data_IF_897641927275
#
_entry.id   IF_897641927275
#
_cell.length_a   1.000
_cell.length_b   1.000
_cell.length_c   1.000
_cell.angle_alpha   90.00
_cell.angle_beta   90.00
_cell.angle_gamma   90.00
#
_symmetry.space_group_name_H-M   'P 1'
#
loop_
_entity.id
_entity.type
_entity.pdbx_description
1 polymer ?
#
# COMPACT_ATOMS: atom_id res chain seq x y z
N UNK A 1 14.96 2.61 19.57
CA UNK A 1 15.68 2.58 20.62
C UNK A 1 15.21 3.33 21.69
N UNK A 2 14.19 3.81 22.85
CA UNK A 2 13.44 4.50 23.92
C UNK A 2 14.27 5.58 24.75
N UNK A 3 13.98 6.78 24.73
CA UNK A 3 14.98 7.63 25.75
C UNK A 3 15.11 7.24 26.70
N UNK A 4 14.34 5.98 27.46
CA UNK A 4 15.05 5.56 28.94
C UNK A 4 16.31 4.28 28.37
N UNK A 5 16.17 3.61 26.69
CA UNK A 5 17.36 3.08 26.58
C UNK A 5 18.62 4.33 26.80
N UNK A 6 18.16 5.21 25.54
CA UNK A 6 19.31 6.06 25.64
C UNK A 6 19.86 6.78 27.05
N UNK A 7 19.26 7.34 27.72
CA UNK A 7 19.53 7.64 29.49
C UNK A 7 19.80 6.13 30.05
N UNK A 8 19.53 5.43 30.19
CA UNK A 8 20.32 4.34 30.81
C UNK A 8 22.02 4.12 30.30
N UNK A 9 22.10 3.87 28.86
CA UNK A 9 23.71 3.89 28.37
C UNK A 9 24.10 4.94 28.51
N UNK A 10 23.96 5.85 28.35
CA UNK A 10 24.79 7.21 28.66
C UNK A 10 24.64 7.87 30.44
N UNK A 11 24.10 7.38 30.94
CA UNK A 11 24.04 7.12 32.75
C UNK A 11 23.54 8.98 32.69
N UNK A 12 22.49 9.03 32.01
CA UNK A 12 22.32 10.29 31.98
C UNK A 12 19.99 10.48 32.33
N UNK A 13 19.76 11.30 33.32
CA UNK A 13 18.36 11.20 33.20
C UNK A 13 17.44 11.56 31.91
N UNK A 14 16.60 10.79 31.69
CA UNK A 14 15.71 11.16 30.50
C UNK A 14 15.67 12.47 30.46
N UNK A 15 15.30 13.63 31.31
CA UNK A 15 15.16 14.83 30.84
C UNK A 15 16.37 15.41 30.35
N UNK A 16 17.55 14.96 30.91
CA UNK A 16 19.01 15.14 30.64
C UNK A 16 19.09 15.11 28.62
N UNK A 17 18.51 13.62 28.42
CA UNK A 17 18.46 13.04 26.89
C UNK A 17 17.77 13.99 26.25
N UNK A 18 16.29 14.46 26.73
CA UNK A 18 15.26 15.48 25.85
C UNK A 18 15.36 17.20 25.69
N UNK A 19 16.06 17.13 26.55
CA UNK A 19 17.42 18.71 26.52
C UNK A 19 18.43 18.38 25.98
N UNK A 20 18.61 17.69 25.82
CA UNK A 20 19.88 17.36 24.79
C UNK A 20 19.50 17.35 23.08
N UNK A 21 18.01 16.63 23.11
CA UNK A 21 17.45 16.68 21.77
C UNK A 21 17.13 17.91 21.43
N UNK A 22 16.75 18.78 21.94
CA UNK A 22 16.14 20.21 21.54
C UNK A 22 17.11 20.95 21.85
N UNK A 23 18.12 21.02 22.21
CA UNK A 23 19.04 21.79 21.75
C UNK A 23 19.56 21.74 20.27
N UNK A 24 19.20 20.53 19.65
CA UNK A 24 19.14 20.22 18.02
C UNK A 24 18.73 21.00 17.48
N UNK A 25 19.00 21.89 16.57
CA UNK A 25 18.38 22.58 15.31
C UNK A 25 19.03 21.94 14.44
N UNK A 26 17.71 21.19 13.18
CA UNK A 26 18.18 20.73 12.16
C UNK A 26 18.44 21.94 11.37
N UNK A 27 19.47 22.06 10.48
CA UNK A 27 18.84 23.27 9.42
C UNK A 27 19.03 22.69 8.77
N UNK A 28 17.61 23.00 7.67
CA UNK A 28 16.94 22.66 6.62
C UNK A 28 17.82 23.40 5.55
N UNK A 29 18.12 22.72 4.35
CA UNK A 29 19.04 22.98 2.99
C UNK A 29 18.02 22.90 2.00
N UNK A 30 17.53 24.12 1.40
CA UNK A 30 16.31 24.40 0.97
C UNK A 30 17.42 24.14 -0.90
N UNK A 31 18.74 24.24 -0.74
CA UNK A 31 19.73 24.44 -1.96
C UNK A 31 19.24 23.33 -3.33
N UNK A 32 19.00 21.76 -3.05
CA UNK A 32 19.02 20.72 -3.49
C UNK A 32 17.70 19.75 -2.95
N UNK A 33 17.07 19.04 -4.32
CA UNK A 33 16.10 18.28 -4.36
C UNK A 33 16.75 16.60 -4.73
N UNK A 34 16.31 15.36 -4.37
CA UNK A 34 17.04 13.91 -5.45
C UNK A 34 15.96 14.21 -6.60
N UNK A 35 16.75 13.91 -7.80
CA UNK A 35 16.03 13.24 -8.52
C UNK A 35 14.94 12.48 -8.50
N UNK A 36 15.31 11.19 -7.65
CA UNK A 36 13.54 10.45 -7.58
C UNK A 36 13.22 10.58 -6.01
N UNK A 37 11.88 10.86 -6.05
CA UNK A 37 11.48 10.93 -4.56
C UNK A 37 10.14 9.95 -4.60
N UNK A 38 10.06 9.53 -3.15
CA UNK A 38 8.93 9.26 -2.81
C UNK A 38 8.26 10.23 -2.19
N UNK A 39 6.68 9.98 -1.90
CA UNK A 39 5.57 10.64 -1.25
C UNK A 39 5.06 9.76 -0.70
N UNK A 40 4.64 9.45 0.82
CA UNK A 40 3.61 8.21 1.53
C UNK A 40 3.20 9.05 2.72
N UNK A 41 2.19 8.47 3.29
CA UNK A 41 1.46 8.79 4.45
C UNK A 41 1.85 7.73 5.49
N UNK A 42 1.98 7.89 6.41
CA UNK A 42 2.23 7.05 7.92
C UNK A 42 1.19 7.31 9.06
N UNK A 43 0.52 6.51 10.02
CA UNK A 43 0.22 7.18 11.01
C UNK A 43 1.27 7.44 12.07
N UNK A 44 0.98 8.27 12.47
CA UNK A 44 1.31 8.78 14.11
C UNK A 44 1.04 8.95 15.07
N UNK A 45 -0.42 9.27 14.70
CA UNK A 45 -1.04 9.37 16.36
C UNK A 45 -2.31 8.63 15.92
N UNK A 46 -3.11 8.29 17.04
CA UNK A 46 -4.28 7.53 16.69
C UNK A 46 -5.05 8.42 15.86
N UNK A 47 -5.57 7.73 14.94
CA UNK A 47 -5.94 8.79 13.61
C UNK A 47 -5.31 9.63 12.75
N UNK A 48 -4.55 10.11 13.39
CA UNK A 48 -3.69 11.29 12.19
C UNK A 48 -2.72 10.60 11.28
N UNK A 49 -2.30 11.20 10.17
CA UNK A 49 -1.63 10.86 8.77
C UNK A 49 -0.79 11.88 8.86
N UNK A 50 0.99 11.58 8.99
CA UNK A 50 1.89 12.35 8.78
C UNK A 50 1.97 12.54 7.25
N UNK A 51 2.66 13.13 6.75
CA UNK A 51 3.07 12.96 5.35
C UNK A 51 4.51 13.06 5.40
N UNK A 52 4.93 11.95 4.61
CA UNK A 52 6.89 11.60 4.63
C UNK A 52 7.09 11.86 2.94
N UNK A 53 8.32 13.04 2.78
CA UNK A 53 9.20 12.47 1.63
C UNK A 53 10.59 12.24 1.83
N UNK A 54 10.67 11.27 1.00
CA UNK A 54 12.41 10.80 1.20
C UNK A 54 12.89 10.46 -0.38
N UNK A 55 14.12 10.74 -0.70
CA UNK A 55 15.42 10.12 -1.83
C UNK A 55 14.80 8.73 -1.72
N UNK A 56 14.29 7.98 -3.16
CA UNK A 56 14.04 7.17 -3.32
C UNK A 56 14.59 5.62 -3.45
N UNK A 57 16.19 6.65 -3.84
CA UNK A 57 17.35 6.02 -4.50
C UNK A 57 18.58 5.96 -2.96
N UNK A 58 18.35 6.51 -2.29
CA UNK A 58 19.89 6.61 -1.13
C UNK A 58 18.18 6.33 0.72
N UNK A 59 17.49 6.61 0.71
CA UNK A 59 16.22 6.49 1.55
C UNK A 59 16.34 7.54 2.87
N UNK A 60 17.05 8.53 2.51
CA UNK A 60 17.23 9.60 2.77
C UNK A 60 16.04 10.53 3.16
N UNK A 61 15.20 11.32 4.59
CA UNK A 61 14.39 11.46 4.55
C UNK A 61 14.44 12.73 4.31
N UNK A 62 13.85 13.75 3.18
CA UNK A 62 13.64 14.58 3.20
C UNK A 62 13.26 15.69 3.76
N UNK A 63 11.83 15.06 4.28
CA UNK A 63 10.86 15.67 5.56
C UNK A 63 9.93 14.89 5.71
N UNK A 64 9.40 15.42 7.33
CA UNK A 64 8.49 14.88 7.75
C UNK A 64 7.35 16.04 8.16
N UNK A 65 6.23 15.86 7.91
CA UNK A 65 4.86 16.70 8.17
C UNK A 65 3.87 16.35 9.01
N UNK A 66 3.42 16.67 9.59
CA UNK A 66 2.68 16.38 10.72
C UNK A 66 1.30 16.06 10.44
N UNK A 67 0.73 16.59 9.07
CA UNK A 67 -0.15 16.49 8.42
C UNK A 67 -0.47 16.14 6.57
N UNK A 68 -1.12 15.66 6.56
CA UNK A 68 -1.10 15.46 4.77
C UNK A 68 -2.28 16.75 3.85
N UNK A 69 -1.99 17.79 4.63
CA UNK A 69 -3.26 19.06 3.88
C UNK A 69 -2.33 19.54 2.79
N UNK A 70 -2.54 19.49 1.60
CA UNK A 70 -2.37 20.00 0.31
C UNK A 70 -1.25 21.54 0.52
N UNK A 71 -2.31 22.41 1.47
CA UNK A 71 -1.70 24.05 1.49
C UNK A 71 -0.01 23.43 2.66
N UNK A 72 0.06 22.77 3.43
CA UNK A 72 1.25 22.04 4.07
C UNK A 72 2.15 21.61 3.15
N UNK A 73 2.27 20.67 2.68
CA UNK A 73 3.14 20.51 1.95
C UNK A 73 3.68 21.40 0.72
N UNK A 74 2.54 22.22 -0.05
CA UNK A 74 2.97 22.80 -0.46
C UNK A 74 3.97 24.36 -0.34
N UNK A 75 3.42 24.85 1.26
CA UNK A 75 4.55 25.57 1.69
C UNK A 75 6.03 25.35 1.75
N UNK A 76 5.86 23.85 2.52
CA UNK A 76 7.25 23.52 2.41
C UNK A 76 7.70 23.18 1.24
N UNK A 77 7.15 22.64 0.53
CA UNK A 77 8.33 22.33 -0.98
C UNK A 77 7.95 23.85 -1.60
N UNK A 78 7.83 24.92 -1.11
CA UNK A 78 7.94 26.07 -2.09
C UNK A 78 9.00 27.26 -1.52
N UNK A 79 9.64 26.40 -0.48
CA UNK A 79 10.62 27.11 0.35
C UNK A 79 11.92 26.46 -0.90
N UNK A 80 11.67 25.02 -1.77
CA UNK A 80 12.84 25.74 -2.64
C UNK A 80 12.85 26.26 -4.02
N UNK A 81 13.90 26.89 -4.05
CA UNK A 81 13.66 27.67 -5.52
C UNK A 81 13.02 26.73 -6.84
N UNK A 82 13.03 27.22 -7.79
CA UNK A 82 12.18 26.53 -9.25
C UNK A 82 13.49 25.83 -9.68
N UNK A 83 14.51 25.90 -9.66
CA UNK A 83 15.77 25.52 -10.45
C UNK A 83 16.07 24.53 -9.75
N UNK A 84 15.70 24.05 -8.40
CA UNK A 84 15.98 22.93 -7.61
C UNK A 84 14.83 21.63 -7.33
N UNK A 85 13.58 22.66 -8.00
CA UNK A 85 12.21 21.53 -8.16
C UNK A 85 12.46 20.76 -10.00
N UNK A 86 12.59 22.08 -10.69
CA UNK A 86 13.07 21.36 -12.04
C UNK A 86 13.82 20.12 -11.95
N UNK A 87 14.99 19.89 -10.98
CA UNK A 87 15.77 18.83 -10.95
C UNK A 87 15.14 17.70 -10.97
N UNK A 88 14.01 17.22 -10.18
CA UNK A 88 13.20 16.42 -9.80
C UNK A 88 12.66 15.43 -10.98
N UNK A 89 13.13 14.22 -11.14
CA UNK A 89 12.49 13.75 -12.92
C UNK A 89 11.12 12.95 -12.27
N UNK A 90 11.81 12.10 -10.94
CA UNK A 90 10.60 11.23 -11.18
C UNK A 90 9.71 11.16 -9.47
N UNK A 91 8.85 11.09 -8.86
CA UNK A 91 8.04 11.39 -8.19
C UNK A 91 7.18 10.41 -7.83
N UNK A 92 7.25 8.64 -6.90
CA UNK A 92 6.42 8.18 -6.53
C UNK A 92 5.78 8.11 -5.48
N UNK A 93 4.23 7.56 -5.85
CA UNK A 93 3.76 7.87 -4.82
C UNK A 93 1.62 7.12 -4.98
N UNK A 94 0.70 7.18 -3.79
CA UNK A 94 -0.30 6.60 -4.16
C UNK A 94 -0.98 7.10 -5.16
N UNK A 95 -1.66 6.66 -5.47
CA UNK A 95 -3.34 7.11 -6.54
C UNK A 95 -4.35 8.07 -6.08
N UNK A 96 -3.49 9.20 -4.83
CA UNK A 96 -4.30 10.68 -4.16
C UNK A 96 -4.30 11.63 -5.30
N UNK A 97 -5.60 11.41 -5.64
CA UNK A 97 -5.93 12.66 -6.16
C UNK A 97 -5.84 14.64 -5.93
N UNK A 98 -5.13 14.02 -4.59
CA UNK A 98 -4.54 15.55 -4.05
C UNK A 98 -3.39 15.53 -4.56
N UNK A 99 -2.66 14.68 -4.34
CA UNK A 99 -1.19 14.15 -4.34
C UNK A 99 -1.09 14.12 -6.12
N UNK A 100 -1.73 14.21 -6.77
CA UNK A 100 -0.89 14.10 -8.44
C UNK A 100 -0.99 15.36 -8.82
N UNK A 101 -2.25 16.24 -8.55
CA UNK A 101 -2.15 17.64 -9.38
C UNK A 101 -1.47 18.34 -8.36
N UNK A 102 -0.82 18.44 -6.99
CA UNK A 102 0.19 19.11 -6.15
C UNK A 102 1.26 18.92 -6.75
N UNK A 103 1.32 17.86 -6.62
CA UNK A 103 3.12 17.15 -7.55
C UNK A 103 3.20 17.97 -9.00
N UNK A 104 2.22 18.24 -9.51
CA UNK A 104 2.51 18.65 -11.37
C UNK A 104 2.50 19.97 -11.17
N UNK A 105 2.07 20.65 -9.74
CA UNK A 105 2.23 21.95 -9.83
C UNK A 105 3.56 22.52 -9.33
N UNK A 106 3.97 21.63 -8.47
CA UNK A 106 5.51 21.89 -7.89
C UNK A 106 6.40 21.08 -8.65
N UNK A 107 6.54 20.37 -9.34
CA UNK A 107 7.57 19.67 -9.87
C UNK A 107 7.16 19.73 -11.67
N UNK A 108 7.56 20.93 -11.80
CA UNK A 108 7.01 20.91 -13.55
C UNK A 108 7.46 20.00 -14.94
N UNK A 109 8.88 19.07 -14.25
CA UNK A 109 9.50 18.32 -15.01
C UNK A 109 9.44 17.03 -14.49
N UNK A 110 8.71 16.63 -13.25
CA UNK A 110 8.71 15.44 -12.49
C UNK A 110 7.44 15.08 -12.98
N UNK A 111 7.63 13.41 -14.08
CA UNK A 111 6.95 12.53 -13.80
C UNK A 111 6.17 11.60 -12.75
N UNK A 112 5.03 11.34 -12.89
CA UNK A 112 4.38 10.92 -11.54
C UNK A 112 4.19 9.29 -11.45
N UNK A 113 4.58 8.49 -11.26
CA UNK A 113 5.08 6.43 -10.90
C UNK A 113 4.05 6.86 -9.96
N UNK A 114 3.30 5.59 -9.95
CA UNK A 114 2.40 4.93 -9.48
C UNK A 114 2.96 3.62 -8.56
N UNK A 115 2.79 4.14 -7.17
CA UNK A 115 3.52 2.72 -6.06
C UNK A 115 2.95 1.77 -6.68
N UNK A 116 3.62 0.61 -7.17
CA UNK A 116 2.68 -0.74 -7.55
C UNK A 116 2.45 -1.42 -6.21
N UNK A 117 2.84 -1.25 -5.23
CA UNK A 117 2.44 -1.71 -3.80
C UNK A 117 0.57 -1.44 -3.65
N UNK A 118 0.54 0.09 -3.99
CA UNK A 118 -0.94 0.01 -3.69
C UNK A 118 -1.49 -0.15 -4.77
N UNK A 119 -1.19 -0.03 -5.93
CA UNK A 119 -2.45 -1.01 -7.21
C UNK A 119 -2.58 -2.80 -6.68
N UNK A 120 -1.49 -3.49 -6.04
CA UNK A 120 -1.87 -4.57 -5.56
C UNK A 120 -2.74 -4.59 -4.43
N UNK A 121 -2.44 -3.64 -3.67
CA UNK A 121 -3.38 -3.47 -2.47
C UNK A 121 -4.98 -3.05 -2.69
N UNK A 122 -5.04 -2.26 -3.86
CA UNK A 122 -6.48 -1.86 -4.15
C UNK A 122 -7.41 -2.86 -5.09
N UNK A 123 -6.58 -3.69 -6.10
CA UNK A 123 -6.95 -4.86 -6.64
C UNK A 123 -7.30 -5.93 -5.05
N UNK A 124 -6.56 -6.16 -4.72
CA UNK A 124 -7.04 -7.45 -3.15
C UNK A 124 -8.15 -6.63 -2.68
N UNK A 125 -8.02 -5.40 -2.50
CA UNK A 125 -9.28 -4.98 -1.98
C UNK A 125 -10.95 -4.58 -2.41
N UNK A 126 -10.35 -4.91 -3.67
CA UNK A 126 -11.41 -4.70 -4.87
C UNK A 126 -12.31 -6.34 -4.74
N UNK A 127 -11.61 -7.24 -4.70
CA UNK A 127 -11.57 -8.34 -4.76
C UNK A 127 -12.16 -9.08 -3.50
N UNK A 128 -11.72 -8.46 -1.95
CA UNK A 128 -12.46 -8.57 -0.98
C UNK A 128 -14.22 -7.96 -1.22
N UNK A 129 -14.10 -6.89 -1.70
CA UNK A 129 -15.44 -6.22 -1.12
C UNK A 129 -16.22 -7.14 -2.33
N UNK A 130 -16.31 -7.76 -3.57
CA UNK A 130 -16.60 -8.43 -4.26
C UNK A 130 -17.15 -9.94 -3.31
N UNK A 131 -16.32 -10.44 -2.70
CA UNK A 131 -16.39 -12.04 -1.97
C UNK A 131 -17.51 -11.38 -0.83
N UNK A 132 -17.23 -10.23 -0.43
CA UNK A 132 -18.15 -10.04 0.98
C UNK A 132 -19.61 -10.02 0.58
N UNK A 133 -20.14 -9.18 -0.81
CA UNK A 133 -21.23 -9.04 -1.30
C UNK A 133 -21.78 -10.01 -1.65
N UNK A 134 -20.93 -11.15 -2.27
CA UNK A 134 -21.10 -12.54 -2.85
C UNK A 134 -21.84 -13.37 -1.13
N UNK A 135 -20.18 -13.50 -0.57
CA UNK A 135 -20.90 -14.19 0.77
C UNK A 135 -22.22 -13.84 1.18
N UNK A 136 -22.48 -12.05 1.65
CA UNK A 136 -23.50 -11.78 1.96
C UNK A 136 -25.07 -12.31 1.98
N UNK A 137 -25.22 -12.89 0.56
CA UNK A 137 -26.29 -13.44 -0.27
C UNK A 137 -26.63 -14.80 0.38
N UNK A 138 -25.78 -15.32 0.82
CA UNK A 138 -26.04 -16.88 1.80
C UNK A 138 -26.67 -16.97 3.08
N UNK A 139 -27.34 -17.84 3.72
CA UNK A 139 -27.37 -17.48 4.35
C UNK A 139 -26.23 -18.16 5.85
N UNK A 140 -26.09 -16.93 7.14
CA UNK A 140 -25.22 -16.75 7.40
C UNK A 140 -24.84 -18.35 8.31
N UNK A 141 -25.41 -19.69 8.63
CA UNK A 141 -25.01 -20.83 9.15
C UNK A 141 -24.61 -21.48 7.93
N UNK A 142 -25.16 -21.66 6.77
CA UNK A 142 -24.65 -22.10 5.26
C UNK A 142 -23.47 -22.60 5.32
N UNK A 143 -22.74 -23.45 4.32
CA UNK A 143 -21.41 -24.15 4.64
C UNK A 143 -20.94 -22.78 3.74
N UNK A 144 -21.37 -22.30 2.76
CA UNK A 144 -20.52 -21.06 1.68
C UNK A 144 -20.20 -19.72 2.51
N UNK A 145 -21.24 -19.41 2.93
CA UNK A 145 -21.27 -18.55 4.19
C UNK A 145 -19.88 -18.59 5.02
N UNK A 146 -20.60 -19.87 5.84
CA UNK A 146 -19.03 -20.10 6.48
C UNK A 146 -17.52 -20.49 5.67
N UNK A 147 -17.27 -21.18 4.84
CA UNK A 147 -16.48 -21.00 3.96
C UNK A 147 -15.24 -19.61 3.54
N UNK A 148 -16.24 -18.69 2.64
CA UNK A 148 -15.72 -17.08 2.55
C UNK A 148 -15.84 -16.60 3.68
N UNK A 149 -16.19 -16.41 4.78
CA UNK A 149 -16.00 -15.97 6.13
C UNK A 149 -14.22 -16.29 6.78
N UNK A 150 -14.52 -18.09 7.17
CA UNK A 150 -13.15 -18.36 7.51
C UNK A 150 -12.33 -18.51 7.00
N UNK A 151 -12.48 -18.78 5.77
CA UNK A 151 -10.99 -18.88 4.98
C UNK A 151 -10.41 -17.76 3.86
N UNK A 152 -11.05 -16.32 4.18
CA UNK A 152 -11.09 -14.93 3.35
C UNK A 152 -9.67 -15.18 2.87
N UNK A 153 -8.66 -14.96 3.74
CA UNK A 153 -7.15 -15.38 4.16
C UNK A 153 -6.59 -15.99 2.70
N UNK A 154 -6.85 -17.04 2.42
CA UNK A 154 -6.65 -17.57 1.27
C UNK A 154 -6.55 -17.86 -0.38
N UNK A 155 -7.82 -16.71 -0.32
CA UNK A 155 -7.91 -16.15 -2.06
C UNK A 155 -6.96 -14.56 -1.91
N UNK A 156 -6.81 -14.35 -0.85
CA UNK A 156 -5.58 -12.82 -1.04
C UNK A 156 -4.38 -13.22 -0.99
N UNK A 157 -3.63 -14.74 -1.12
CA UNK A 157 -2.78 -15.38 -1.52
C UNK A 157 -2.28 -15.59 -3.17
N UNK A 158 -1.51 -15.25 -3.34
CA UNK A 158 -1.13 -15.78 -4.89
C UNK A 158 -1.02 -17.66 -4.68
N UNK A 159 -2.07 -17.64 -5.90
CA UNK A 159 -2.44 -19.27 -5.76
C UNK A 159 -1.22 -20.20 -6.09
N UNK A 160 -0.22 -19.71 -6.65
CA UNK A 160 1.20 -20.66 -6.88
C UNK A 160 2.27 -20.44 -5.67
N UNK A 161 1.77 -19.92 -4.56
CA UNK A 161 2.38 -19.58 -3.32
C UNK A 161 1.79 -20.09 -1.91
N UNK A 162 0.39 -20.49 -2.28
CA UNK A 162 -0.37 -21.22 -1.43
C UNK A 162 0.33 -23.01 -1.05
N UNK A 163 0.21 -23.46 0.56
CA UNK A 163 0.90 -24.33 0.98
C UNK A 163 0.23 -25.53 0.24
N UNK A 164 0.95 -26.77 0.26
CA UNK A 164 0.37 -27.81 -0.47
C UNK A 164 0.45 -28.63 1.02
N UNK A 165 0.55 -28.05 2.25
CA UNK A 165 0.19 -29.08 3.57
C UNK A 165 -1.00 -28.88 3.53
N UNK A 166 -1.72 -30.18 3.92
CA UNK A 166 -3.06 -30.05 4.50
C UNK A 166 -3.25 -30.26 5.91
N UNK A 167 -4.42 -29.21 6.33
CA UNK A 167 -4.94 -29.07 7.34
C UNK A 167 -6.81 -29.79 7.50
N UNK A 168 -6.76 -30.01 8.91
CA UNK A 168 -8.45 -30.07 8.98
C UNK A 168 -8.84 -29.27 9.21
N UNK A 169 -9.92 -28.70 7.83
CA UNK A 169 -10.69 -27.62 8.07
C UNK A 169 -12.10 -27.77 8.92
N UNK A 170 -12.67 -27.36 10.03
CA UNK A 170 -13.08 -27.59 10.71
C UNK A 170 -14.42 -27.12 10.18
N UNK A 171 -14.90 -25.86 9.04
CA UNK A 171 -15.85 -25.53 8.17
C UNK A 171 -16.62 -26.84 7.11
N UNK A 172 -15.52 -27.30 6.67
CA UNK A 172 -15.88 -28.42 6.02
C UNK A 172 -16.20 -30.04 6.08
N UNK A 173 -15.71 -30.14 7.88
CA UNK A 173 -15.51 -31.41 8.57
C UNK A 173 -14.25 -32.15 7.89
N UNK A 174 -13.80 -32.09 6.90
CA UNK A 174 -12.40 -32.48 6.05
C UNK A 174 -11.17 -32.34 6.36
N UNK A 175 -10.08 -32.79 6.18
CA UNK A 175 -8.69 -32.37 6.09
C UNK A 175 -8.35 -32.14 4.45
N UNK A 176 -7.98 -30.82 4.10
CA UNK A 176 -7.70 -30.61 2.65
C UNK A 176 -6.94 -29.47 3.04
N UNK A 177 -5.57 -29.61 1.49
CA UNK A 177 -5.02 -28.39 1.48
C UNK A 177 -5.79 -27.13 1.05
N UNK A 178 -4.78 -26.24 1.21
CA UNK A 178 -5.85 -24.70 0.85
C UNK A 178 -5.64 -24.71 -0.83
N UNK A 179 -5.33 -25.45 -1.49
CA UNK A 179 -6.08 -25.39 -3.23
C UNK A 179 -7.20 -26.11 -3.28
N UNK A 180 -7.52 -27.27 -2.77
CA UNK A 180 -8.71 -27.75 -2.64
C UNK A 180 -9.75 -27.34 -1.89
N UNK A 181 -9.44 -26.59 -0.64
CA UNK A 181 -10.47 -25.46 -0.36
C UNK A 181 -10.80 -24.43 -0.76
N UNK A 182 -9.57 -23.88 -1.47
CA UNK A 182 -10.26 -22.51 -2.34
C UNK A 182 -11.26 -23.08 -3.28
N UNK A 183 -10.85 -24.57 -4.28
CA UNK A 183 -11.53 -25.22 -5.19
C UNK A 183 -12.76 -25.11 -4.65
N UNK A 184 -12.82 -25.70 -3.72
CA UNK A 184 -14.40 -26.02 -3.36
C UNK A 184 -15.37 -24.82 -2.80
N UNK A 185 -14.60 -23.95 -2.26
CA UNK A 185 -15.20 -22.82 -2.05
C UNK A 185 -15.67 -21.50 -3.17
N UNK A 186 -14.65 -21.83 -4.03
CA UNK A 186 -15.53 -21.46 -5.62
C UNK A 186 -16.29 -22.11 -6.28
N UNK A 187 -16.76 -23.40 -6.49
CA UNK A 187 -17.60 -23.79 -6.67
C UNK A 187 -19.23 -23.45 -6.05
N UNK A 188 -18.74 -22.77 -5.13
CA UNK A 188 -20.62 -22.03 -4.89
C UNK A 188 -21.02 -20.70 -5.56
N UNK A 189 -19.93 -20.43 -6.41
CA UNK A 189 -20.54 -18.85 -7.34
C UNK A 189 -19.81 -18.86 -7.88
N UNK A 190 -20.16 -19.06 -9.56
CA UNK A 190 -19.23 -18.79 -10.48
C UNK A 190 -19.30 -17.60 -10.92
N UNK A 191 -19.82 -16.44 -10.35
CA UNK A 191 -19.21 -15.16 -9.76
C UNK A 191 -18.19 -15.25 -9.17
N UNK A 192 -17.97 -15.58 -8.20
CA UNK A 192 -17.26 -15.72 -6.74
C UNK A 192 -15.60 -15.93 -8.00
N UNK A 193 -15.98 -17.29 -8.83
CA UNK A 193 -14.68 -17.79 -9.46
C UNK A 193 -13.81 -16.84 -10.68
N UNK A 194 -14.90 -16.07 -11.30
CA UNK A 194 -14.61 -15.38 -12.06
C UNK A 194 -13.53 -14.37 -11.94
N UNK A 195 -14.46 -13.53 -10.63
CA UNK A 195 -13.26 -12.64 -10.18
C UNK A 195 -12.06 -12.55 -9.49
N UNK A 196 -12.34 -13.94 -8.84
CA UNK A 196 -11.01 -14.48 -8.00
C UNK A 196 -10.03 -15.05 -9.33
N UNK A 197 -10.63 -15.14 -10.10
CA UNK A 197 -9.62 -15.54 -11.62
C UNK A 197 -8.68 -14.82 -12.27
N UNK A 198 -9.68 -13.45 -12.74
CA UNK A 198 -9.39 -12.12 -13.15
C UNK A 198 -8.35 -11.66 -11.94
N UNK A 199 -8.65 -11.74 -10.87
CA UNK A 199 -7.50 -11.14 -9.22
C UNK A 199 -6.60 -11.69 -9.31
N UNK A 200 -6.04 -13.75 -9.56
CA UNK A 200 -4.97 -14.20 -9.66
C UNK A 200 -4.37 -13.56 -10.77
N UNK A 201 -4.74 -13.75 -11.97
CA UNK A 201 -4.59 -13.81 -13.29
C UNK A 201 -3.47 -12.11 -12.98
N UNK A 202 -4.24 -10.94 -12.36
CA UNK A 202 -3.93 -9.67 -12.18
C UNK A 202 -2.42 -9.28 -11.26
N UNK A 203 -2.76 -10.55 -10.45
CA UNK A 203 -1.65 -10.82 -9.91
C UNK A 203 -0.27 -11.15 -10.39
N UNK A 204 -1.00 -12.24 -10.39
CA UNK A 204 0.54 -13.04 -11.42
C UNK A 204 0.92 -12.47 -12.15
N UNK A 205 0.25 -11.62 -13.55
CA UNK A 205 1.23 -10.14 -14.16
C UNK A 205 2.11 -9.53 -13.62
N UNK A 206 1.48 -8.55 -12.33
CA UNK A 206 2.10 -7.73 -12.02
C UNK A 206 3.41 -8.45 -10.92
N UNK A 207 3.54 -9.68 -10.56
CA UNK A 207 4.48 -10.59 -9.81
C UNK A 207 5.42 -10.92 -10.66
N UNK A 208 5.22 -10.94 -11.95
CA UNK A 208 6.16 -11.56 -12.92
C UNK A 208 6.89 -10.49 -13.66
N UNK A 209 6.02 -9.01 -13.46
CA UNK A 209 6.61 -8.00 -14.15
C UNK A 209 5.94 -8.10 -15.63
N UNK A 210 5.24 -8.75 -16.04
CA UNK A 210 4.74 -8.79 -17.61
C UNK A 210 3.74 -7.22 -17.66
N UNK A 211 4.09 -6.20 -18.07
CA UNK A 211 3.05 -5.19 -17.89
C UNK A 211 2.32 -4.89 -18.96
N UNK A 212 3.09 -5.52 -19.77
CA UNK A 212 1.80 -5.34 -21.16
C UNK A 212 0.66 -6.29 -21.32
N UNK A 213 0.96 -7.20 -20.80
CA UNK A 213 -0.51 -8.62 -20.39
C UNK A 213 -0.65 -8.04 -19.14
N UNK A 214 -0.55 -7.13 -18.11
CA UNK A 214 -1.61 -6.52 -17.35
C UNK A 214 -1.93 -5.86 -18.10
N UNK A 215 -1.74 -4.48 -18.71
CA UNK A 215 -2.53 -3.42 -19.21
C UNK A 215 -3.30 -3.60 -20.33
N UNK A 216 -2.90 -5.01 -21.15
CA UNK A 216 -3.89 -5.62 -22.11
C UNK A 216 -5.63 -6.35 -21.56
N UNK A 217 -4.83 -6.53 -20.50
CA UNK A 217 -6.19 -7.48 -19.75
C UNK A 217 -7.14 -6.68 -18.94
N UNK A 218 -5.95 -5.55 -18.59
CA UNK A 218 -7.35 -4.46 -17.38
C UNK A 218 -7.82 -3.61 -18.97
N UNK A 219 -7.83 -2.99 -19.76
CA UNK A 219 -8.61 -2.45 -21.03
C UNK A 219 -9.57 -3.46 -21.74
N UNK A 220 -9.15 -4.97 -21.34
CA UNK A 220 -10.38 -5.56 -22.18
C UNK A 220 -11.21 -5.72 -20.97
N UNK A 221 -11.18 -5.92 -19.70
CA UNK A 221 -11.66 -5.83 -19.10
C UNK A 221 -13.20 -4.45 -18.59
N UNK A 222 -12.38 -3.31 -18.84
CA UNK A 222 -13.17 -2.00 -18.92
C UNK A 222 -13.93 -2.07 -20.17
N UNK A 223 -13.55 -2.47 -21.14
CA UNK A 223 -14.25 -2.76 -22.59
C UNK A 223 -15.58 -3.10 -22.59
N UNK A 224 -15.55 -4.54 -21.84
CA UNK A 224 -17.02 -5.53 -21.55
C UNK A 224 -17.39 -4.47 -20.62
N UNK A 225 -17.27 -3.95 -19.51
CA UNK A 225 -18.21 -3.03 -18.35
C UNK A 225 -18.71 -2.01 -18.79
N UNK A 226 -18.50 -1.35 -20.03
CA UNK A 226 -19.04 0.17 -20.90
C UNK A 226 -20.73 -0.44 -21.84
#
# INVERSE_FOLDING_TARGET
MALTDIARRLRVSTSTVYRKFDQFSFKEHFDKLPRVMSWDEFGFKKGELAFVAQNYETNELITILDNRRQTTIRNYFLKYPLKARQQVQFITMDMSGAYIPLAKKLFPNAEIIIDRFHIIQHLGRAFLKTRIAIMNQFDKNSLPYQALKNHWRLFQKDSRKLSCKSFHSKTFGQTLSPHELVEKTLNFSEELTDYYTLYQLLLCHFQEKRVDEFFELYDYSLAQNR
#
